data_IF_002731140993
#
_entry.id   IF_002731140993
#
_cell.length_a   1.000
_cell.length_b   1.000
_cell.length_c   1.000
_cell.angle_alpha   90.00
_cell.angle_beta   90.00
_cell.angle_gamma   90.00
#
_symmetry.space_group_name_H-M   'P 1'
#
loop_
_entity.id
_entity.type
_entity.pdbx_description
1 polymer ?
#
# COMPACT_ATOMS: atom_id res chain seq x y z
N UNK A 1 13.40 28.87 -18.94
CA UNK A 1 14.60 28.63 -18.34
C UNK A 1 15.72 29.37 -17.18
N UNK A 2 15.50 28.88 -16.24
CA UNK A 2 16.35 29.07 -14.88
C UNK A 2 16.50 27.70 -13.48
N UNK A 3 16.92 27.30 -13.79
CA UNK A 3 17.22 26.40 -12.33
C UNK A 3 17.65 27.06 -10.82
N UNK A 4 17.31 26.47 -10.21
CA UNK A 4 17.94 26.94 -8.76
C UNK A 4 17.25 25.91 -8.15
N UNK A 5 18.52 24.76 -7.84
CA UNK A 5 18.94 23.99 -6.59
C UNK A 5 18.94 24.27 -5.30
N UNK A 6 18.39 24.31 -4.14
CA UNK A 6 18.92 24.11 -3.19
C UNK A 6 20.22 23.38 -2.63
N UNK A 7 20.98 23.65 -2.57
CA UNK A 7 22.47 23.52 -2.24
C UNK A 7 22.44 23.99 -0.29
N UNK A 8 22.66 23.19 0.26
CA UNK A 8 23.46 23.86 1.60
C UNK A 8 22.60 24.38 2.50
N UNK A 9 21.68 23.69 3.57
CA UNK A 9 21.71 24.18 4.55
C UNK A 9 22.30 23.38 5.88
N UNK A 10 23.42 23.01 5.11
CA UNK A 10 24.60 23.23 6.09
C UNK A 10 24.96 23.93 6.49
N UNK A 11 24.71 24.17 8.69
CA UNK A 11 25.95 25.11 9.07
C UNK A 11 24.65 25.69 10.21
N UNK A 12 24.20 24.59 11.02
CA UNK A 12 24.47 25.17 12.60
C UNK A 12 23.95 23.61 13.31
N UNK A 13 24.99 22.94 13.26
CA UNK A 13 25.78 22.46 14.48
C UNK A 13 26.04 23.23 15.59
N UNK A 14 25.01 23.38 17.15
CA UNK A 14 25.94 23.47 18.01
C UNK A 14 25.05 23.70 19.05
N UNK A 15 24.82 22.35 20.17
CA UNK A 15 25.26 22.47 21.74
C UNK A 15 23.32 22.45 22.13
N UNK A 16 22.29 22.11 22.23
CA UNK A 16 21.83 21.47 23.35
C UNK A 16 21.50 20.09 23.60
N UNK A 17 21.89 19.25 24.20
CA UNK A 17 21.88 19.06 25.58
C UNK A 17 20.54 18.18 26.38
N UNK A 18 20.60 16.54 25.68
CA UNK A 18 19.70 15.94 26.42
C UNK A 18 18.60 15.73 25.45
N UNK A 19 18.68 14.09 25.56
CA UNK A 19 17.46 13.57 25.36
C UNK A 19 15.83 13.78 24.28
N UNK A 20 16.34 13.01 23.52
CA UNK A 20 14.45 12.72 22.93
C UNK A 20 13.92 13.65 21.40
N UNK A 21 14.44 13.37 20.31
CA UNK A 21 13.80 13.21 19.40
C UNK A 21 13.73 12.12 18.33
N UNK A 22 13.16 10.90 18.90
CA UNK A 22 13.03 9.56 17.69
C UNK A 22 12.32 10.72 16.54
N UNK A 23 12.76 10.67 15.25
CA UNK A 23 12.09 11.29 14.23
C UNK A 23 11.32 9.92 13.93
N UNK A 24 10.02 9.81 14.22
CA UNK A 24 8.79 8.61 14.12
C UNK A 24 8.56 8.61 12.39
N UNK A 25 9.24 7.93 11.99
CA UNK A 25 9.32 7.67 10.53
C UNK A 25 7.53 7.37 10.25
N UNK A 26 6.77 8.38 9.96
CA UNK A 26 5.44 8.13 9.46
C UNK A 26 4.92 7.32 8.19
N UNK A 27 5.45 6.10 8.60
CA UNK A 27 5.28 4.51 7.73
C UNK A 27 3.77 4.77 8.54
N UNK A 28 3.04 5.40 8.25
CA UNK A 28 1.36 5.10 8.46
C UNK A 28 0.84 3.96 8.66
N UNK A 29 0.82 2.77 9.63
CA UNK A 29 0.35 1.99 10.10
C UNK A 29 -1.28 2.18 9.65
N UNK A 30 -1.83 2.38 8.76
CA UNK A 30 -3.16 2.25 8.32
C UNK A 30 -3.70 0.97 8.90
N UNK A 31 -4.32 1.51 9.73
CA UNK A 31 -5.53 -0.28 10.35
C UNK A 31 -5.86 -1.10 9.59
N UNK A 32 -5.92 -2.24 9.02
CA UNK A 32 -6.91 -3.35 8.29
C UNK A 32 -8.24 -2.43 8.34
N UNK A 33 -9.02 -1.56 9.29
CA UNK A 33 -10.45 -1.82 9.49
C UNK A 33 -10.50 -0.06 8.90
N UNK A 34 -9.33 0.71 8.92
CA UNK A 34 -9.09 1.93 8.45
C UNK A 34 -9.24 2.31 6.74
N UNK A 35 -7.94 1.00 6.46
CA UNK A 35 -8.47 0.57 4.45
C UNK A 35 -9.82 0.09 4.27
N UNK A 36 -10.13 -1.11 4.80
CA UNK A 36 -11.68 -1.45 4.53
C UNK A 36 -12.44 0.00 4.49
N UNK A 37 -12.56 1.16 5.21
CA UNK A 37 -13.53 2.34 5.96
C UNK A 37 -13.34 3.11 4.03
N UNK A 38 -11.96 3.32 4.00
CA UNK A 38 -11.80 4.47 3.13
C UNK A 38 -11.88 3.13 1.53
N UNK A 39 -11.87 1.89 1.52
CA UNK A 39 -11.90 1.59 0.63
C UNK A 39 -13.43 1.34 0.11
N UNK A 40 -14.46 1.03 0.92
CA UNK A 40 -16.14 0.77 0.83
C UNK A 40 -16.50 2.37 0.82
N UNK A 41 -15.76 4.06 1.28
CA UNK A 41 -16.10 5.15 0.76
C UNK A 41 -15.80 5.80 -0.91
N UNK A 42 -14.46 4.81 -1.15
CA UNK A 42 -14.16 5.03 -2.46
C UNK A 42 -15.12 4.69 -3.09
N UNK A 43 -15.48 3.33 -2.69
CA UNK A 43 -16.22 2.44 -3.77
C UNK A 43 -17.84 3.40 -3.71
N UNK A 44 -18.25 3.84 -2.55
CA UNK A 44 -19.35 4.71 -2.65
C UNK A 44 -19.47 6.06 -3.87
N UNK A 45 -18.50 6.46 -3.72
CA UNK A 45 -17.98 7.98 -5.12
C UNK A 45 -18.58 7.28 -5.97
N UNK A 46 -17.83 5.82 -6.39
CA UNK A 46 -17.79 5.26 -7.91
C UNK A 46 -19.15 5.27 -8.24
N UNK A 47 -19.95 3.95 -7.42
CA UNK A 47 -21.25 3.81 -7.63
C UNK A 47 -21.97 4.88 -7.70
N UNK A 48 -22.31 6.01 -6.90
CA UNK A 48 -22.65 7.31 -6.78
C UNK A 48 -22.39 7.62 -8.27
N UNK A 49 -21.29 7.84 -8.88
CA UNK A 49 -20.98 8.65 -9.99
C UNK A 49 -21.22 7.94 -11.10
N UNK A 50 -21.58 6.82 -11.20
CA UNK A 50 -22.33 5.66 -12.10
C UNK A 50 -23.70 5.90 -11.72
N UNK A 51 -24.54 6.66 -11.36
CA UNK A 51 -25.91 7.13 -10.78
C UNK A 51 -26.75 6.05 -10.31
N UNK A 52 -26.19 5.57 -9.59
CA UNK A 52 -26.18 3.74 -8.33
C UNK A 52 -26.16 5.02 -7.29
N UNK A 53 -27.64 5.43 -6.73
CA UNK A 53 -28.09 6.20 -5.92
C UNK A 53 -27.93 4.94 -4.52
N UNK A 54 -27.50 5.79 -3.35
CA UNK A 54 -27.50 4.92 -2.34
C UNK A 54 -28.51 4.46 -1.78
N UNK A 55 -29.10 2.63 -1.44
CA UNK A 55 -30.63 1.99 -1.18
C UNK A 55 -31.17 1.68 -2.05
N UNK A 56 -30.92 2.06 -3.37
CA UNK A 56 -30.98 1.48 -4.17
C UNK A 56 -30.65 -0.35 -4.58
N UNK A 57 -31.43 -0.96 -5.05
CA UNK A 57 -30.50 -2.26 -5.56
C UNK A 57 -29.51 -2.30 -6.66
N UNK A 58 -29.34 -1.66 -7.41
CA UNK A 58 -28.29 -0.98 -8.48
C UNK A 58 -27.00 -0.76 -7.75
N UNK A 59 -27.29 0.29 -6.62
CA UNK A 59 -26.16 0.92 -5.64
C UNK A 59 -25.62 -0.49 -4.77
N UNK A 60 -26.48 -1.59 -4.40
CA UNK A 60 -26.09 -2.43 -3.47
C UNK A 60 -25.14 -3.12 -4.51
N UNK A 61 -25.26 -3.95 -5.80
CA UNK A 61 -25.06 -4.41 -7.15
C UNK A 61 -23.68 -4.08 -7.65
N UNK A 62 -23.63 -2.54 -7.35
CA UNK A 62 -22.29 -1.96 -7.60
C UNK A 62 -21.29 -2.19 -6.76
N UNK A 63 -21.86 -1.88 -5.52
CA UNK A 63 -20.80 -1.96 -4.19
C UNK A 63 -20.03 -3.67 -4.22
N UNK A 64 -21.33 -4.28 -4.69
CA UNK A 64 -20.92 -6.11 -4.66
C UNK A 64 -19.75 -6.28 -5.71
N UNK A 65 -20.43 -5.33 -6.62
CA UNK A 65 -19.16 -5.69 -8.35
C UNK A 65 -17.84 -5.21 -7.74
N UNK A 66 -17.82 -4.29 -7.04
CA UNK A 66 -16.48 -3.73 -6.55
C UNK A 66 -15.58 -4.20 -5.55
N UNK A 67 -16.21 -4.84 -4.85
CA UNK A 67 -15.78 -6.10 -3.86
C UNK A 67 -15.17 -7.26 -4.40
N UNK A 68 -16.17 -7.64 -5.08
CA UNK A 68 -15.49 -9.07 -5.98
C UNK A 68 -14.35 -8.80 -6.84
N UNK A 69 -14.43 -7.44 -7.50
CA UNK A 69 -12.90 -7.16 -7.89
C UNK A 69 -11.60 -7.27 -7.30
N UNK A 70 -11.80 -6.42 -6.04
CA UNK A 70 -10.58 -6.43 -5.00
C UNK A 70 -10.42 -7.80 -4.44
N UNK A 71 -11.41 -8.63 -4.15
CA UNK A 71 -11.12 -9.83 -3.74
C UNK A 71 -10.88 -10.80 -4.77
N UNK A 72 -10.54 -10.65 -5.68
CA UNK A 72 -10.12 -11.20 -6.80
C UNK A 72 -8.70 -10.95 -7.38
N UNK A 73 -8.34 -9.32 -6.77
CA UNK A 73 -6.91 -9.16 -6.93
C UNK A 73 -6.33 -9.28 -5.89
N UNK A 74 -7.13 -9.80 -5.04
CA UNK A 74 -5.94 -9.86 -3.56
C UNK A 74 -5.51 -11.40 -3.64
N UNK A 75 -6.26 -11.93 -4.58
CA UNK A 75 -6.31 -13.60 -4.42
C UNK A 75 -4.92 -13.64 -5.52
N UNK A 76 -5.06 -12.98 -6.88
CA UNK A 76 -4.03 -12.91 -7.81
C UNK A 76 -2.72 -12.43 -6.90
N UNK A 77 -2.39 -11.66 -6.40
CA UNK A 77 -1.33 -11.29 -5.89
C UNK A 77 -0.32 -12.04 -4.80
N UNK A 78 -1.60 -12.64 -3.73
CA UNK A 78 -1.38 -13.79 -3.08
C UNK A 78 -0.78 -15.24 -3.96
N UNK A 79 -1.26 -15.27 -4.70
CA UNK A 79 -0.73 -16.41 -5.81
C UNK A 79 0.33 -16.11 -6.75
N UNK A 80 0.34 -14.98 -7.03
CA UNK A 80 2.21 -14.17 -7.08
C UNK A 80 3.32 -14.40 -5.96
N UNK A 81 2.83 -13.81 -5.11
CA UNK A 81 3.77 -14.10 -4.22
C UNK A 81 3.85 -15.31 -3.71
N UNK A 82 3.20 -16.50 -3.56
CA UNK A 82 3.52 -17.83 -3.24
C UNK A 82 4.53 -18.18 -4.43
N UNK A 83 4.31 -17.81 -5.89
CA UNK A 83 5.10 -18.56 -6.56
C UNK A 83 6.47 -17.34 -6.89
N UNK A 84 6.51 -16.22 -6.29
CA UNK A 84 7.96 -15.69 -6.13
C UNK A 84 8.52 -16.31 -4.96
N UNK A 85 7.94 -16.65 -3.85
CA UNK A 85 8.28 -17.52 -2.92
C UNK A 85 8.96 -18.77 -3.04
N UNK A 86 8.11 -19.50 -4.20
CA UNK A 86 9.14 -20.55 -4.08
C UNK A 86 10.04 -20.97 -5.48
N UNK A 87 9.77 -19.82 -6.35
CA UNK A 87 10.89 -19.77 -7.19
C UNK A 87 12.25 -19.12 -6.41
N UNK A 88 11.80 -18.39 -5.59
CA UNK A 88 13.89 -17.99 -4.76
C UNK A 88 13.87 -18.92 -3.59
N UNK A 89 13.11 -19.94 -3.05
CA UNK A 89 13.36 -21.44 -2.45
C UNK A 89 14.41 -22.06 -3.66
N UNK A 90 13.40 -22.34 -4.34
CA UNK A 90 14.00 -23.10 -5.72
C UNK A 90 15.57 -22.70 -6.62
N UNK A 91 15.69 -21.41 -6.22
CA UNK A 91 17.17 -20.56 -6.86
C UNK A 91 17.86 -20.39 -5.80
N UNK A 92 17.41 -20.61 -4.35
CA UNK A 92 18.35 -20.46 -3.20
C UNK A 92 19.26 -22.47 -2.93
N UNK A 93 18.07 -22.99 -3.57
CA UNK A 93 18.29 -25.00 -3.29
C UNK A 93 19.47 -25.51 -4.38
N UNK A 94 19.08 -24.82 -5.78
CA UNK A 94 19.89 -24.75 -6.91
C UNK A 94 21.37 -24.27 -6.69
N UNK A 95 21.44 -23.42 -5.89
CA UNK A 95 22.99 -22.63 -5.89
C UNK A 95 23.80 -22.92 -4.36
N UNK A 96 22.76 -23.73 -3.35
CA UNK A 96 23.65 -24.82 -2.35
C UNK A 96 23.90 -25.81 -2.62
N UNK A 97 23.27 -26.55 -4.03
CA UNK A 97 23.73 -27.47 -4.23
C UNK A 97 24.66 -27.81 -5.23
N UNK A 98 25.07 -26.23 -5.80
CA UNK A 98 26.32 -26.04 -6.47
C UNK A 98 27.38 -25.62 -5.59
N UNK A 99 27.32 -25.36 -4.76
CA UNK A 99 28.49 -25.51 -3.69
C UNK A 99 28.94 -26.49 -3.34
N UNK A 100 28.11 -27.50 -3.35
CA UNK A 100 28.69 -28.82 -2.70
C UNK A 100 29.30 -29.59 -3.70
#
# INVERSE_FOLDING_TARGET
>A
MTNLTPRSVFTKLRTYGGAGAVVAALGGCVSPGQQTVANTQQDQGVCSAMGANYGSPAHTQCMLQQQQRRDQEQLLLLEQARIAQETARLAQEMRENREN
#
